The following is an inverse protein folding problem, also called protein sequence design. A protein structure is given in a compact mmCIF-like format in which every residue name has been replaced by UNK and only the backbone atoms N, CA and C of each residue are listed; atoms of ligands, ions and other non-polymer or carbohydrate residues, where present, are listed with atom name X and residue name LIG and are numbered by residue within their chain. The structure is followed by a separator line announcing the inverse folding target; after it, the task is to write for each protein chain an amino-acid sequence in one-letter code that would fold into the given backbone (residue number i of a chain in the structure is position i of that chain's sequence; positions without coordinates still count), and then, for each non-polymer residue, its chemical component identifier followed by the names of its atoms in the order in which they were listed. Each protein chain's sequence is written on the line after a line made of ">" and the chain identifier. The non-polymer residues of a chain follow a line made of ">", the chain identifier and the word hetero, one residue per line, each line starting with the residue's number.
data_IF_880840801572
#
_entry.id   IF_880840801572
#
_cell.length_a   1.000
_cell.length_b   1.000
_cell.length_c   1.000
_cell.angle_alpha   90.00
_cell.angle_beta   90.00
_cell.angle_gamma   90.00
#
_symmetry.space_group_name_H-M   'P 1'
#
loop_
_entity.id
_entity.type
_entity.pdbx_description
1 polymer ?
#
# COMPACT_ATOMS: atom_id res chain seq x y z
N UNK A 1 26.40 -18.52 11.96
CA UNK A 1 26.69 -18.06 13.30
C UNK A 1 25.78 -16.92 13.74
N UNK A 2 24.71 -17.06 13.00
CA UNK A 2 23.73 -15.68 12.94
C UNK A 2 22.37 -16.54 13.02
N UNK A 3 21.91 -17.51 13.16
CA UNK A 3 20.72 -18.12 13.34
C UNK A 3 20.38 -18.57 14.38
N UNK A 4 20.99 -18.88 15.67
CA UNK A 4 20.47 -19.17 16.78
C UNK A 4 19.84 -18.82 18.07
N UNK A 5 20.08 -16.89 17.61
CA UNK A 5 19.53 -16.06 18.70
C UNK A 5 18.23 -15.05 18.38
N UNK A 6 17.60 -15.19 17.13
CA UNK A 6 15.95 -14.71 17.29
C UNK A 6 15.19 -15.55 18.29
N UNK A 7 15.09 -15.10 19.23
CA UNK A 7 14.35 -15.49 20.31
C UNK A 7 13.24 -15.26 20.31
N UNK A 8 12.45 -14.24 19.84
CA UNK A 8 11.08 -13.49 19.64
C UNK A 8 10.61 -13.84 17.59
N UNK A 9 9.33 -13.55 17.83
CA UNK A 9 8.70 -13.22 16.85
C UNK A 9 9.13 -12.13 15.91
N UNK A 10 9.22 -10.94 16.66
CA UNK A 10 9.63 -9.70 16.27
C UNK A 10 10.82 -9.67 16.09
N UNK A 11 12.18 -10.66 16.23
CA UNK A 11 13.23 -10.82 15.78
C UNK A 11 13.23 -11.08 14.19
N UNK A 12 12.66 -12.83 14.29
CA UNK A 12 11.96 -13.34 13.26
C UNK A 12 11.79 -12.35 11.76
N UNK A 13 10.70 -11.35 12.39
CA UNK A 13 10.28 -10.48 11.61
C UNK A 13 10.87 -9.20 10.60
N UNK A 14 11.89 -8.98 12.23
CA UNK A 14 12.96 -7.41 11.29
C UNK A 14 13.90 -8.17 10.51
N UNK A 15 14.55 -9.25 11.00
CA UNK A 15 15.43 -10.16 10.10
C UNK A 15 15.00 -10.84 8.04
N UNK A 16 13.37 -11.17 8.37
CA UNK A 16 13.23 -10.74 7.16
C UNK A 16 12.93 -10.02 6.60
N UNK A 17 12.92 -8.94 7.00
CA UNK A 17 12.27 -7.51 6.45
C UNK A 17 13.88 -7.16 5.91
N UNK A 18 14.65 -7.39 6.58
CA UNK A 18 16.10 -7.04 6.13
C UNK A 18 16.61 -8.05 4.51
N UNK A 19 16.35 -8.86 5.10
CA UNK A 19 16.57 -10.19 3.46
C UNK A 19 16.03 -9.39 2.61
N UNK A 20 14.69 -9.41 3.05
CA UNK A 20 13.41 -8.84 1.56
C UNK A 20 13.67 -7.76 0.68
N UNK A 21 14.64 -6.35 2.03
CA UNK A 21 14.67 -4.87 1.47
C UNK A 21 15.71 -5.38 0.87
N UNK A 22 16.87 -6.07 1.05
CA UNK A 22 18.06 -6.44 0.13
C UNK A 22 17.91 -7.40 -0.99
N UNK A 23 16.88 -8.30 -1.31
CA UNK A 23 16.39 -9.40 -2.39
C UNK A 23 15.62 -7.89 -3.44
N UNK A 24 14.35 -6.97 -2.68
CA UNK A 24 14.13 -5.93 -4.03
C UNK A 24 14.93 -5.08 -4.49
N UNK A 25 16.30 -4.73 -3.70
CA UNK A 25 16.80 -3.61 -3.98
C UNK A 25 18.03 -4.01 -5.25
N UNK A 26 17.89 -5.46 -5.24
CA UNK A 26 18.70 -6.34 -6.01
C UNK A 26 17.98 -6.79 -7.41
N UNK A 27 16.77 -6.26 -7.26
CA UNK A 27 16.30 -6.56 -8.72
C UNK A 27 16.07 -5.56 -10.00
N UNK A 28 16.11 -5.99 -11.09
CA UNK A 28 16.33 -5.29 -11.95
C UNK A 28 15.63 -4.36 -12.70
N UNK A 29 15.84 -3.39 -12.80
CA UNK A 29 14.97 -1.89 -13.46
C UNK A 29 13.89 -2.80 -14.56
N UNK A 30 14.28 -2.85 -15.47
CA UNK A 30 13.48 -3.58 -15.97
C UNK A 30 12.43 -4.37 -16.15
N UNK A 31 12.73 -5.92 -14.88
CA UNK A 31 12.10 -6.57 -14.36
C UNK A 31 11.26 -5.90 -13.73
N UNK A 32 11.18 -5.04 -12.39
CA UNK A 32 10.43 -4.24 -11.80
C UNK A 32 9.08 -3.26 -12.48
N UNK A 33 9.74 -2.43 -13.52
CA UNK A 33 8.91 -2.09 -14.73
C UNK A 33 7.84 -3.12 -15.43
N UNK A 34 8.13 -4.20 -15.69
CA UNK A 34 7.28 -5.01 -16.04
C UNK A 34 6.44 -5.52 -15.17
N UNK A 35 6.65 -6.21 -14.04
CA UNK A 35 6.02 -6.11 -12.57
C UNK A 35 5.28 -5.25 -12.31
N UNK A 36 5.50 -4.57 -12.95
CA UNK A 36 4.31 -3.30 -12.17
C UNK A 36 3.42 -3.01 -13.37
N UNK A 37 3.22 -3.00 -14.30
CA UNK A 37 2.64 -3.05 -15.37
C UNK A 37 1.70 -4.32 -15.48
N UNK A 38 2.14 -5.72 -15.03
CA UNK A 38 1.58 -7.10 -15.35
C UNK A 38 0.75 -7.00 -13.67
N UNK A 39 1.05 -6.20 -12.50
CA UNK A 39 0.40 -6.17 -11.64
C UNK A 39 -1.16 -5.03 -11.85
N UNK A 40 -0.63 -3.97 -12.35
CA UNK A 40 -1.57 -3.02 -12.80
C UNK A 40 -3.02 -3.54 -13.60
N UNK A 41 -2.25 -4.67 -14.91
CA UNK A 41 -2.95 -5.51 -15.69
C UNK A 41 -4.06 -6.29 -14.79
N UNK A 42 -3.22 -7.11 -13.77
CA UNK A 42 -4.28 -8.17 -13.00
C UNK A 42 -5.18 -7.19 -12.41
N UNK A 43 -4.94 -6.25 -11.36
CA UNK A 43 -6.06 -5.72 -10.90
C UNK A 43 -6.78 -5.11 -11.51
N UNK A 44 -6.62 -4.48 -12.45
CA UNK A 44 -7.63 -3.94 -13.28
C UNK A 44 -8.48 -4.75 -14.22
N UNK A 45 -8.00 -6.27 -14.35
CA UNK A 45 -9.19 -6.94 -14.48
C UNK A 45 -10.19 -8.02 -13.69
N UNK A 46 -9.64 -7.98 -12.18
CA UNK A 46 -10.25 -8.47 -11.41
C UNK A 46 -11.74 -7.53 -11.58
N UNK A 47 -12.66 -8.28 -10.63
CA UNK A 47 -14.31 -7.97 -10.84
C UNK A 47 -14.79 -7.28 -9.60
N UNK A 48 -13.63 -7.09 -8.31
CA UNK A 48 -13.96 -6.53 -7.55
C UNK A 48 -13.43 -5.35 -7.40
N UNK A 49 -12.42 -4.93 -8.58
CA UNK A 49 -11.89 -3.94 -8.74
C UNK A 49 -13.32 -3.03 -9.51
N UNK A 50 -13.20 -3.75 -10.52
CA UNK A 50 -14.10 -3.26 -11.90
C UNK A 50 -15.72 -2.88 -10.77
N UNK A 51 -16.24 -3.61 -10.02
CA UNK A 51 -17.44 -3.67 -9.18
C UNK A 51 -17.15 -2.46 -7.92
N UNK A 52 -15.78 -1.76 -7.73
CA UNK A 52 -15.89 -1.05 -6.41
C UNK A 52 -15.98 0.29 -7.43
N UNK A 53 -16.98 0.91 -6.35
CA UNK A 53 -17.19 2.52 -6.45
C UNK A 53 -16.13 3.32 -5.66
N UNK A 54 -15.82 3.01 -4.83
CA UNK A 54 -15.00 3.75 -3.80
C UNK A 54 -13.67 2.47 -3.70
N UNK A 55 -12.50 3.37 -4.43
CA UNK A 55 -11.31 2.67 -3.89
C UNK A 55 -10.12 3.35 -2.64
N UNK A 56 -9.53 2.18 -2.11
CA UNK A 56 -8.50 2.92 -0.91
C UNK A 56 -7.08 1.93 -1.72
N UNK A 57 -6.39 2.65 -1.99
CA UNK A 57 -4.56 2.22 -2.71
C UNK A 57 -3.81 2.74 -2.44
N UNK A 58 -2.82 2.30 -1.56
CA UNK A 58 -1.48 2.84 -1.02
C UNK A 58 -0.85 3.84 -2.34
N UNK A 59 -0.06 5.05 -2.06
CA UNK A 59 0.67 5.42 -2.88
C UNK A 59 2.31 4.86 -2.57
N UNK A 60 2.93 4.04 -3.77
CA UNK A 60 3.71 3.24 -3.88
C UNK A 60 4.87 4.10 -3.80
N UNK A 61 6.41 4.09 -3.03
CA UNK A 61 7.69 4.78 -2.98
C UNK A 61 8.60 4.33 -3.96
N UNK A 62 9.82 4.50 -4.42
CA UNK A 62 10.45 4.36 -5.34
C UNK A 62 11.04 2.62 -4.75
N UNK A 63 10.88 1.92 -3.67
CA UNK A 63 11.03 0.29 -3.53
C UNK A 63 9.90 -0.18 -3.56
N UNK A 64 8.91 0.29 -3.76
CA UNK A 64 7.52 -0.77 -3.61
C UNK A 64 7.39 -0.57 -5.26
N UNK A 65 5.91 -1.45 -5.76
CA UNK A 65 5.35 -1.48 -6.83
C UNK A 65 4.66 0.30 -7.23
N UNK A 66 4.60 0.17 -8.26
CA UNK A 66 4.23 1.62 -8.78
C UNK A 66 3.08 1.39 -8.96
N UNK A 67 2.17 2.14 -7.72
CA UNK A 67 0.83 2.08 -8.15
C UNK A 67 0.09 3.66 -9.23
N UNK A 68 0.78 4.52 -9.39
CA UNK A 68 0.34 5.57 -10.33
C UNK A 68 -0.35 4.86 -11.27
N UNK A 69 -0.47 4.09 -11.67
CA UNK A 69 -1.25 3.35 -13.35
C UNK A 69 -2.66 2.79 -13.04
N UNK A 70 -2.87 2.45 -11.50
CA UNK A 70 -3.68 1.72 -10.49
C UNK A 70 -4.71 3.37 -10.36
N UNK A 71 -4.13 4.12 -9.71
CA UNK A 71 -4.38 5.38 -9.08
C UNK A 71 -5.46 6.02 -9.72
N UNK A 72 -4.77 6.34 -11.41
CA UNK A 72 -4.98 7.24 -12.66
C UNK A 72 -6.49 6.28 -13.51
N UNK A 73 -5.99 5.12 -13.52
CA UNK A 73 -7.02 4.22 -14.05
C UNK A 73 -8.27 4.25 -13.67
N UNK A 74 -8.45 3.92 -11.63
CA UNK A 74 -9.61 4.37 -10.92
C UNK A 74 -10.16 5.87 -11.03
N UNK A 75 -9.08 6.81 -11.27
CA UNK A 75 -9.88 8.24 -11.20
C UNK A 75 -11.05 8.38 -12.60
N UNK A 76 -10.21 7.70 -13.58
CA UNK A 76 -10.52 7.87 -15.43
C UNK A 76 -11.59 7.12 -15.31
N UNK A 77 -11.97 6.06 -14.62
CA UNK A 77 -13.24 4.78 -14.65
C UNK A 77 -14.22 5.79 -14.12
N UNK A 78 -14.02 6.84 -12.98
CA UNK A 78 -14.66 7.77 -12.30
C UNK A 78 -15.07 7.04 -10.47
N UNK A 79 -14.18 6.41 -10.04
CA UNK A 79 -14.53 5.60 -8.77
C UNK A 79 -13.91 7.17 -8.54
N UNK A 80 -14.37 6.80 -6.83
CA UNK A 80 -13.80 7.41 -5.86
C UNK A 80 -12.66 6.93 -4.99
N UNK A 81 -11.68 8.06 -5.27
CA UNK A 81 -9.84 7.04 -5.04
C UNK A 81 -9.40 8.04 -3.61
N UNK A 82 -9.38 6.87 -2.50
CA UNK A 82 -8.62 7.51 -1.22
C UNK A 82 -7.29 6.95 -1.10
N UNK A 83 -5.92 7.86 -0.60
CA UNK A 83 -5.21 7.30 -0.19
C UNK A 83 -4.60 7.78 0.95
N UNK A 84 -3.90 7.22 1.67
CA UNK A 84 -3.18 7.38 3.07
C UNK A 84 -2.67 8.82 3.70
N UNK A 85 -3.30 9.00 4.75
CA UNK A 85 -2.53 9.98 5.23
C UNK A 85 -1.89 9.83 6.51
N UNK A 86 -0.64 9.73 7.09
CA UNK A 86 -0.16 9.85 8.09
C UNK A 86 -0.87 11.20 9.28
N UNK A 87 -1.13 10.51 10.32
CA UNK A 87 -1.91 11.92 11.42
C UNK A 87 -0.82 11.49 12.75
N UNK A 88 -0.52 10.31 12.80
CA UNK A 88 0.59 10.33 14.05
C UNK A 88 1.27 9.29 13.91
N UNK A 89 1.76 8.73 14.53
CA UNK A 89 2.93 7.19 14.90
C UNK A 89 1.56 6.80 14.88
N UNK A 90 2.03 5.57 13.59
CA UNK A 90 0.86 4.71 13.76
C UNK A 90 -0.54 4.84 13.13
N UNK A 91 -0.69 5.73 13.37
CA UNK A 91 -2.04 6.26 13.08
C UNK A 91 -2.44 6.90 11.61
N UNK A 92 -3.03 6.16 10.81
CA UNK A 92 -3.69 6.80 9.47
C UNK A 92 -4.98 7.20 9.20
N UNK A 93 -5.39 8.12 7.95
CA UNK A 93 -6.47 8.28 7.97
C UNK A 93 -6.27 8.04 6.34
N UNK A 94 -7.46 7.99 5.34
CA UNK A 94 -7.85 7.43 3.93
C UNK A 94 -8.25 8.83 3.66
N UNK A 95 -7.69 9.93 2.50
CA UNK A 95 -8.34 11.02 2.18
C UNK A 95 -8.36 11.37 0.92
N UNK A 96 -9.88 11.04 0.32
CA UNK A 96 -9.81 11.46 -1.62
C UNK A 96 -8.83 12.86 -2.28
N UNK A 97 -8.29 11.96 -3.44
CA UNK A 97 -7.79 12.30 -4.35
C UNK A 97 -8.60 12.47 -5.49
N UNK A 98 -8.63 13.51 -6.81
CA UNK A 98 -9.61 13.85 -7.94
C UNK A 98 -8.43 13.47 -9.13
N UNK A 99 -7.17 14.01 -8.79
CA UNK A 99 -5.88 13.76 -9.48
C UNK A 99 -4.43 13.70 -8.50
N UNK A 100 -3.63 12.73 -9.94
CA UNK A 100 -2.62 12.82 -8.69
C UNK A 100 -1.54 14.28 -8.45
N UNK A 101 -2.32 15.11 -8.96
CA UNK A 101 -1.61 16.38 -8.63
C UNK A 101 -2.06 17.08 -7.14
N UNK A 102 -2.37 16.28 -6.44
CA UNK A 102 -3.41 16.39 -5.50
C UNK A 102 -2.74 16.26 -4.32
N UNK A 103 -1.28 15.28 -4.68
CA UNK A 103 -0.06 14.51 -3.94
C UNK A 103 0.61 15.40 -3.67
N UNK A 104 1.24 15.80 -2.42
CA UNK A 104 2.21 16.48 -1.31
C UNK A 104 2.92 15.53 -0.91
N UNK A 105 4.57 15.98 -0.72
CA UNK A 105 5.33 15.25 0.03
C UNK A 105 5.41 15.01 1.17
N UNK A 106 4.93 13.98 1.62
CA UNK A 106 4.39 13.80 3.60
C UNK A 106 5.45 12.90 3.85
N UNK A 107 5.41 12.32 4.76
CA UNK A 107 6.50 12.16 6.01
C UNK A 107 6.58 10.62 5.36
N UNK A 108 8.50 10.29 5.56
CA UNK A 108 8.85 8.84 5.22
C UNK A 108 9.28 8.84 3.57
N UNK A 109 9.11 10.10 3.46
CA UNK A 109 9.36 10.18 1.54
C UNK A 109 8.01 9.80 0.63
N UNK A 110 7.03 9.20 1.48
CA UNK A 110 5.79 8.51 0.95
C UNK A 110 4.83 10.30 0.40
N UNK A 111 4.30 10.33 -0.97
CA UNK A 111 3.66 10.92 -0.88
C UNK A 111 1.80 11.00 -0.58
N UNK A 112 1.44 12.03 -0.20
CA UNK A 112 0.14 11.92 0.56
C UNK A 112 -0.80 13.04 -0.40
N UNK A 113 -2.10 12.95 0.19
CA UNK A 113 -3.32 13.74 0.04
C UNK A 113 -3.48 15.07 0.86
N UNK A 114 -3.44 15.95 0.53
CA UNK A 114 -3.40 17.64 1.54
C UNK A 114 -4.41 17.31 3.04
N UNK A 115 -3.86 18.35 3.77
CA UNK A 115 -4.48 18.40 5.02
C UNK A 115 -6.26 18.93 4.66
N UNK A 116 -6.61 19.39 4.13
CA UNK A 116 -8.00 19.41 3.41
C UNK A 116 -9.05 18.97 2.56
N UNK A 117 -8.18 17.67 2.11
CA UNK A 117 -8.39 16.75 1.15
C UNK A 117 -9.84 16.09 2.26
N UNK A 118 -11.45 15.97 1.72
CA UNK A 118 -12.07 15.04 2.09
C UNK A 118 -12.22 13.74 2.96
N UNK A 119 -12.09 13.83 4.11
CA UNK A 119 -11.63 12.02 4.80
C UNK A 119 -13.01 11.11 4.02
N UNK A 120 -12.34 9.94 3.63
CA UNK A 120 -13.36 8.66 3.20
C UNK A 120 -13.15 7.93 4.41
N UNK A 121 -14.54 7.52 5.11
CA UNK A 121 -14.43 6.54 6.18
C UNK A 121 -14.42 5.09 5.73
N UNK A 122 -13.56 4.27 6.69
CA UNK A 122 -13.13 2.28 6.30
C UNK A 122 -14.51 2.19 5.78
N UNK A 123 -15.30 2.81 6.13
CA UNK A 123 -17.10 1.96 6.11
C UNK A 123 -17.36 2.27 4.35
N UNK A 124 -17.22 3.17 4.06
CA UNK A 124 -17.16 3.68 2.78
C UNK A 124 -16.19 2.87 1.64
N UNK A 125 -15.58 2.37 2.11
CA UNK A 125 -13.94 1.52 1.28
C UNK A 125 -14.76 0.38 0.15
N UNK A 126 -15.07 0.19 -0.70
CA UNK A 126 -15.67 -0.90 -1.11
C UNK A 126 -14.05 -1.91 -1.36
N UNK A 127 -12.69 -1.43 -1.96
CA UNK A 127 -11.80 -2.46 -1.91
C UNK A 127 -10.56 -1.90 -1.78
N UNK A 128 -9.74 -2.26 -1.06
CA UNK A 128 -8.53 -1.87 -0.46
C UNK A 128 -7.34 -2.46 -0.93
N UNK A 129 -6.72 -1.42 -1.11
CA UNK A 129 -5.01 -2.03 -2.10
C UNK A 129 -3.99 -1.72 -1.28
N UNK A 130 -3.43 -2.86 -0.35
CA UNK A 130 -2.83 -2.45 0.88
C UNK A 130 -1.42 -3.16 0.36
N UNK A 131 -0.14 -1.83 0.88
CA UNK A 131 0.75 -2.48 0.93
C UNK A 131 1.55 -3.60 1.45
N UNK A 132 2.73 -4.71 1.62
CA UNK A 132 3.34 -5.36 1.91
C UNK A 132 4.81 -5.62 1.84
N UNK A 133 5.72 -5.85 2.71
CA UNK A 133 7.15 -6.09 2.42
C UNK A 133 6.91 -7.62 1.42
N UNK A 134 6.26 -8.68 1.81
CA UNK A 134 5.53 -10.03 1.51
C UNK A 134 4.53 -10.51 2.13
N UNK A 135 3.98 -11.87 1.37
CA UNK A 135 2.63 -11.96 2.06
C UNK A 135 2.60 -13.82 1.49
N UNK A 136 2.05 -14.39 2.18
CA UNK A 136 1.83 -15.85 1.78
C UNK A 136 0.67 -16.14 1.23
N UNK A 137 0.54 -17.13 0.32
CA UNK A 137 -0.21 -17.73 -0.36
C UNK A 137 -2.14 -17.85 0.59
N UNK A 138 -2.32 -17.75 1.65
CA UNK A 138 -2.84 -18.27 2.35
C UNK A 138 -3.66 -16.44 3.28
N UNK A 139 -2.74 -15.53 2.69
CA UNK A 139 -3.22 -14.04 3.03
C UNK A 139 -2.78 -13.50 3.96
N UNK A 140 -1.79 -14.10 4.58
CA UNK A 140 -0.75 -13.33 5.89
C UNK A 140 -0.16 -12.23 5.20
N UNK A 141 0.09 -11.00 5.77
CA UNK A 141 1.08 -9.84 5.41
C UNK A 141 2.19 -9.62 6.59
N UNK A 142 3.42 -9.37 5.59
CA UNK A 142 4.86 -9.21 6.35
C UNK A 142 4.43 -7.11 6.39
N UNK A 143 3.84 -6.45 7.20
CA UNK A 143 4.54 -5.12 6.90
C UNK A 143 5.67 -4.71 7.31
N UNK A 144 5.76 -3.35 7.30
CA UNK A 144 6.67 -2.30 7.08
C UNK A 144 7.43 -2.49 8.81
N UNK A 145 6.96 -2.78 9.87
CA UNK A 145 6.66 -2.40 11.18
C UNK A 145 6.09 -1.33 12.20
N UNK A 146 5.56 -0.29 11.00
CA UNK A 146 4.63 0.71 11.83
C UNK A 146 3.32 0.83 12.45
N UNK A 147 2.52 -0.79 11.98
CA UNK A 147 1.50 -0.71 12.20
C UNK A 147 0.52 -0.13 12.13
N UNK A 148 0.66 0.48 11.11
CA UNK A 148 -0.20 1.42 10.50
C UNK A 148 -1.57 0.99 9.44
N UNK A 149 -1.21 0.00 8.81
CA UNK A 149 -2.55 -0.76 8.29
C UNK A 149 -3.25 -1.97 9.09
N UNK A 150 -2.58 -2.22 10.13
CA UNK A 150 -3.17 -3.04 10.92
C UNK A 150 -4.07 -2.79 11.83
N UNK A 151 -3.98 -1.75 12.23
CA UNK A 151 -4.55 -0.65 13.10
C UNK A 151 -5.58 -0.05 12.43
N UNK A 152 -5.34 0.62 10.89
CA UNK A 152 -6.69 0.69 10.23
C UNK A 152 -7.48 -0.18 9.39
N UNK A 153 -6.77 -1.64 9.41
CA UNK A 153 -7.67 -2.68 8.86
C UNK A 153 -8.15 -3.02 9.92
N UNK A 154 -8.28 -3.24 10.87
CA UNK A 154 -8.56 -3.96 12.38
C UNK A 154 -9.95 -3.06 12.82
N UNK A 155 -10.02 -1.63 11.83
CA UNK A 155 -11.46 -1.20 12.42
C UNK A 155 -12.24 -0.88 11.38
N UNK A 156 -11.64 -1.86 10.01
CA UNK A 156 -13.09 -1.96 8.71
C UNK A 156 -13.70 -2.96 9.23
N UNK A 157 -14.81 -3.32 8.64
CA UNK A 157 -15.23 -4.57 8.03
C UNK A 157 -14.81 -6.08 7.20
N UNK A 158 -15.05 -6.83 8.06
CA UNK A 158 -14.72 -8.02 7.51
C UNK A 158 -15.35 -8.32 6.14
#
# INVERSE_FOLDING_TARGET
>A
MALEELNTSEDRKRALRREIKAAVAALDKGYTKEADLQIFRHVAGLPEYEQAGTLFCFVGTSSEIDTAPILEDALRRGKRVGVPRCISRGIMEVREIRSLRDLEAGKYGIMEPGAHAPVIQAEEINLAIVPCMSCSHDGRRLGYGGGYYDRYLGGTRA
#
